data_IF_283286255655
#
_entry.id   IF_283286255655
#
_cell.length_a   1.000
_cell.length_b   1.000
_cell.length_c   1.000
_cell.angle_alpha   90.00
_cell.angle_beta   90.00
_cell.angle_gamma   90.00
#
_symmetry.space_group_name_H-M   'P 1'
#
loop_
_entity.id
_entity.type
_entity.pdbx_description
1 polymer ?
#
# COMPACT_ATOMS: atom_id res chain seq x y z
N UNK A 1 21.92 2.85 -25.33
CA UNK A 1 21.39 1.64 -25.10
C UNK A 1 21.48 1.15 -23.73
N UNK A 2 20.12 0.88 -22.93
CA UNK A 2 20.33 0.07 -21.39
C UNK A 2 20.48 -1.28 -21.77
N UNK A 3 21.47 -1.35 -21.04
CA UNK A 3 21.78 -3.09 -21.45
C UNK A 3 20.64 -3.74 -20.64
N UNK A 4 19.99 -4.63 -21.05
CA UNK A 4 19.25 -5.53 -20.59
C UNK A 4 19.70 -6.68 -19.93
N UNK A 5 19.82 -6.52 -18.10
CA UNK A 5 19.82 -7.13 -17.34
C UNK A 5 19.22 -9.01 -17.61
N UNK A 6 19.52 -9.37 -18.41
CA UNK A 6 19.05 -10.69 -18.23
C UNK A 6 19.17 -11.33 -16.92
N UNK A 7 18.12 -11.20 -16.13
CA UNK A 7 17.93 -12.08 -14.99
C UNK A 7 17.52 -13.45 -15.60
N UNK A 8 18.87 -14.12 -15.03
CA UNK A 8 19.26 -15.57 -15.94
C UNK A 8 17.82 -16.17 -15.28
N UNK A 9 17.25 -17.33 -16.30
CA UNK A 9 16.75 -18.50 -16.57
C UNK A 9 16.20 -18.64 -14.96
N UNK A 10 14.86 -18.27 -14.48
CA UNK A 10 13.92 -18.80 -13.22
C UNK A 10 14.58 -18.08 -11.58
N UNK A 11 15.14 -16.83 -12.05
CA UNK A 11 15.67 -15.86 -10.53
C UNK A 11 13.93 -15.41 -9.84
N UNK A 12 13.36 -14.94 -10.95
CA UNK A 12 11.83 -14.31 -10.90
C UNK A 12 10.89 -15.55 -10.16
N UNK A 13 11.03 -16.66 -10.72
CA UNK A 13 10.59 -17.93 -10.29
C UNK A 13 10.89 -18.33 -9.00
N UNK A 14 12.03 -18.34 -8.27
CA UNK A 14 12.73 -18.85 -7.16
C UNK A 14 11.59 -17.72 -6.37
N UNK A 15 11.81 -16.39 -6.75
CA UNK A 15 11.31 -15.10 -5.72
C UNK A 15 10.09 -15.68 -5.38
N UNK A 16 8.91 -16.13 -6.37
CA UNK A 16 7.69 -16.10 -6.57
C UNK A 16 7.42 -17.42 -5.96
N UNK A 17 7.96 -18.64 -5.84
CA UNK A 17 7.83 -19.56 -5.14
C UNK A 17 8.30 -19.40 -2.99
N UNK A 18 9.44 -18.77 -3.12
CA UNK A 18 9.40 -18.45 -1.71
C UNK A 18 8.45 -17.25 -1.53
N UNK A 19 7.73 -16.53 -1.77
CA UNK A 19 6.66 -15.42 -1.96
C UNK A 19 5.44 -16.74 -1.68
N UNK A 20 5.27 -17.54 -2.30
CA UNK A 20 4.17 -18.36 -2.07
C UNK A 20 4.53 -19.23 -1.16
N UNK A 21 5.29 -19.68 -0.77
CA UNK A 21 5.64 -20.63 0.58
C UNK A 21 5.04 -20.60 1.73
N UNK A 22 5.40 -21.90 2.86
CA UNK A 22 4.55 -21.82 4.30
C UNK A 22 5.23 -21.69 5.16
N UNK A 23 6.28 -20.76 4.87
CA UNK A 23 7.45 -19.87 5.75
C UNK A 23 7.20 -18.50 5.31
N UNK A 24 6.77 -17.63 6.72
CA UNK A 24 6.45 -16.47 6.27
C UNK A 24 7.55 -15.80 6.81
N UNK A 25 8.53 -15.66 7.44
CA UNK A 25 9.75 -15.06 7.45
C UNK A 25 9.98 -14.74 5.74
N UNK A 26 10.72 -15.98 4.76
CA UNK A 26 10.58 -16.54 3.74
C UNK A 26 9.98 -15.67 2.97
N UNK A 27 8.68 -15.18 2.69
CA UNK A 27 7.54 -14.97 2.45
C UNK A 27 7.85 -13.41 2.10
N UNK A 28 8.22 -12.70 3.71
CA UNK A 28 8.56 -11.54 3.86
C UNK A 28 9.95 -11.34 2.98
N UNK A 29 10.55 -11.60 2.49
CA UNK A 29 12.23 -11.19 2.46
C UNK A 29 11.89 -11.02 1.19
N UNK A 30 11.41 -12.61 0.54
CA UNK A 30 11.21 -12.25 -1.06
C UNK A 30 10.02 -10.98 -1.35
N UNK A 31 9.02 -10.81 -0.43
CA UNK A 31 8.35 -9.08 -1.08
C UNK A 31 9.59 -8.33 -0.71
N UNK A 32 10.72 -8.27 -0.11
CA UNK A 32 11.64 -7.19 -0.27
C UNK A 32 12.46 -7.22 -1.32
N UNK A 33 12.40 -8.43 -2.04
CA UNK A 33 13.25 -8.36 -3.23
C UNK A 33 12.15 -8.42 -4.47
N UNK A 34 11.18 -8.48 -4.07
CA UNK A 34 9.72 -8.31 -5.69
C UNK A 34 9.97 -6.73 -5.56
N UNK A 35 9.99 -5.80 -4.26
CA UNK A 35 9.53 -4.16 -4.47
C UNK A 35 10.80 -3.81 -5.19
N UNK A 36 12.00 -4.28 -4.98
CA UNK A 36 12.99 -3.73 -5.92
C UNK A 36 13.04 -4.35 -7.31
N UNK A 37 12.33 -5.28 -7.82
CA UNK A 37 11.99 -6.24 -8.96
C UNK A 37 11.14 -5.30 -9.55
N UNK A 38 10.13 -4.79 -9.30
CA UNK A 38 8.55 -4.06 -9.96
C UNK A 38 8.75 -2.70 -9.23
N UNK A 39 9.66 -1.92 -8.93
CA UNK A 39 10.01 -0.86 -9.05
C UNK A 39 9.22 0.45 -10.00
N UNK A 40 8.22 0.96 -10.09
CA UNK A 40 7.41 1.83 -10.76
C UNK A 40 8.58 2.65 -11.70
N UNK A 41 9.73 3.37 -11.20
CA UNK A 41 10.21 4.02 -11.51
C UNK A 41 11.22 3.40 -12.43
N UNK A 42 11.59 2.12 -12.23
CA UNK A 42 13.03 1.32 -12.69
C UNK A 42 12.09 -0.12 -12.34
N UNK A 43 11.88 -0.54 -13.17
CA UNK A 43 10.44 -1.74 -13.18
C UNK A 43 11.83 -2.56 -13.64
N UNK A 44 12.41 -3.56 -13.16
CA UNK A 44 13.29 -4.59 -13.52
C UNK A 44 12.32 -5.92 -14.40
N UNK A 45 11.20 -6.34 -13.82
CA UNK A 45 10.33 -7.09 -14.52
C UNK A 45 8.57 -6.59 -14.48
N UNK A 46 8.10 -7.06 -15.27
CA UNK A 46 6.71 -7.08 -15.62
C UNK A 46 5.90 -8.74 -15.28
N UNK A 47 5.24 -8.80 -14.55
CA UNK A 47 4.65 -9.64 -13.47
C UNK A 47 3.13 -9.91 -14.58
N UNK A 48 3.11 -11.27 -15.13
CA UNK A 48 1.93 -11.58 -15.88
C UNK A 48 0.24 -12.34 -14.11
N UNK A 49 -0.58 -12.27 -14.20
CA UNK A 49 -1.39 -12.67 -13.42
C UNK A 49 -0.73 -12.32 -12.07
N UNK A 50 -1.03 -11.06 -11.49
CA UNK A 50 -0.89 -10.56 -10.49
C UNK A 50 -2.03 -10.64 -9.34
N UNK A 51 -2.74 -11.12 -9.27
CA UNK A 51 -4.06 -11.64 -8.61
C UNK A 51 -3.69 -12.38 -7.26
N UNK A 52 -2.88 -13.59 -7.79
CA UNK A 52 -2.56 -14.63 -6.63
C UNK A 52 -1.57 -13.91 -5.51
N UNK A 53 -0.52 -13.30 -6.30
CA UNK A 53 0.76 -12.22 -5.94
C UNK A 53 0.09 -11.50 -4.85
N UNK A 54 -0.95 -10.55 -5.18
CA UNK A 54 -1.99 -9.52 -4.12
C UNK A 54 -2.47 -9.95 -3.00
N UNK A 55 -3.34 -10.97 -3.45
CA UNK A 55 -3.58 -12.09 -1.94
C UNK A 55 -3.18 -12.35 -1.20
N UNK A 56 -1.88 -13.10 -1.96
CA UNK A 56 -0.60 -13.54 -0.88
C UNK A 56 -0.09 -12.48 -0.12
N UNK A 57 0.43 -11.10 -1.10
CA UNK A 57 0.80 -9.79 -0.24
C UNK A 57 0.39 -9.68 0.86
N UNK A 58 -1.13 -9.48 0.53
CA UNK A 58 -2.34 -9.16 1.82
C UNK A 58 -2.42 -9.83 2.82
N UNK A 59 -2.08 -11.25 2.63
CA UNK A 59 -2.11 -12.60 4.16
C UNK A 59 -0.97 -12.52 4.84
N UNK A 60 0.82 -11.70 4.58
CA UNK A 60 1.85 -11.47 4.76
C UNK A 60 1.30 -9.77 5.89
N UNK A 61 0.62 -9.22 4.83
CA UNK A 61 0.13 -8.09 5.80
C UNK A 61 -0.45 -8.17 7.23
N UNK A 62 -1.17 -8.79 7.10
CA UNK A 62 -1.82 -9.96 8.50
C UNK A 62 -1.13 -10.45 9.47
N UNK A 63 0.31 -10.98 8.72
CA UNK A 63 1.34 -11.63 9.87
C UNK A 63 2.29 -11.00 10.25
N UNK A 64 2.49 -8.94 9.91
CA UNK A 64 4.09 -8.37 10.37
C UNK A 64 3.59 -7.87 11.39
N UNK A 65 4.72 -7.44 11.88
CA UNK A 65 4.62 -6.83 13.33
C UNK A 65 5.81 -6.12 14.31
N UNK A 66 6.35 -5.46 12.51
CA UNK A 66 7.40 -4.62 12.28
C UNK A 66 7.04 -3.79 11.58
N UNK A 67 7.37 -2.46 11.97
CA UNK A 67 7.35 -1.48 10.45
C UNK A 67 8.27 -1.86 9.54
N UNK A 68 9.34 -2.46 9.96
CA UNK A 68 10.37 -2.86 8.50
C UNK A 68 9.21 -3.97 7.68
N UNK A 69 8.94 -5.38 8.21
CA UNK A 69 8.29 -6.63 8.03
C UNK A 69 6.90 -5.90 7.06
N UNK A 70 6.09 -4.85 7.38
CA UNK A 70 5.04 -3.98 6.70
C UNK A 70 5.64 -3.56 5.64
N UNK A 71 6.64 -2.74 5.76
CA UNK A 71 7.01 -1.89 5.18
C UNK A 71 7.77 -2.40 3.95
N UNK A 72 8.54 -3.92 3.67
CA UNK A 72 8.62 -5.16 2.64
C UNK A 72 7.89 -5.07 1.82
N UNK A 73 6.47 -6.01 3.09
CA UNK A 73 4.93 -6.27 2.28
C UNK A 73 4.44 -5.36 1.44
N UNK A 74 4.03 -3.91 1.83
CA UNK A 74 3.36 -2.97 1.57
C UNK A 74 3.62 -2.31 -0.04
N UNK A 75 5.17 -2.23 0.29
CA UNK A 75 6.12 -1.57 -0.97
C UNK A 75 5.75 -2.65 -2.12
N UNK A 76 5.72 -4.28 -2.01
CA UNK A 76 6.01 -5.21 -2.54
C UNK A 76 4.32 -4.76 -3.32
N UNK A 77 3.34 -4.68 -2.29
CA UNK A 77 1.45 -4.95 -3.11
C UNK A 77 1.35 -3.20 -3.66
N UNK A 78 1.90 -2.18 -3.42
CA UNK A 78 2.32 -1.23 -4.17
C UNK A 78 2.40 -1.08 -5.44
N UNK A 79 3.85 -1.46 -5.72
CA UNK A 79 4.38 -1.86 -6.62
C UNK A 79 3.62 -2.77 -7.90
N UNK A 80 3.20 -4.23 -7.23
CA UNK A 80 2.57 -5.34 -8.05
C UNK A 80 1.37 -4.42 -8.37
N UNK A 81 0.78 -3.63 -7.01
CA UNK A 81 -0.65 -3.62 -8.38
C UNK A 81 -0.74 -2.13 -8.74
N UNK A 82 0.38 -1.94 -9.49
CA UNK A 82 0.53 -0.59 -10.24
C UNK A 82 0.91 -1.22 -11.44
N UNK A 83 1.33 -2.41 -12.00
CA UNK A 83 1.01 -2.95 -13.40
C UNK A 83 0.45 -3.66 -14.25
N UNK A 84 -1.15 -3.79 -13.09
CA UNK A 84 -2.14 -4.12 -13.51
C UNK A 84 -3.41 -2.86 -13.30
N UNK A 85 -4.36 -2.67 -14.46
CA UNK A 85 -5.27 -1.85 -13.95
C UNK A 85 -6.06 -2.68 -13.42
N UNK A 86 -6.74 -3.71 -13.22
CA UNK A 86 -7.65 -4.59 -13.07
C UNK A 86 -6.91 -5.03 -10.99
N UNK A 87 -5.57 -5.32 -10.63
CA UNK A 87 -5.42 -5.18 -9.68
C UNK A 87 -6.16 -4.18 -8.51
N UNK A 88 -6.55 -3.08 -9.11
CA UNK A 88 -7.21 -2.21 -8.07
C UNK A 88 -8.47 -3.12 -7.55
N UNK A 89 -9.29 -3.55 -8.58
CA UNK A 89 -10.19 -4.30 -7.95
C UNK A 89 -10.02 -5.50 -7.43
N UNK A 90 -8.76 -6.42 -7.26
CA UNK A 90 -8.08 -7.73 -6.80
C UNK A 90 -8.12 -7.15 -5.46
N UNK A 91 -7.72 -5.49 -5.05
CA UNK A 91 -7.55 -5.12 -3.81
C UNK A 91 -8.38 -4.82 -2.84
N UNK A 92 -9.47 -4.11 -3.65
CA UNK A 92 -10.88 -4.30 -3.03
C UNK A 92 -11.71 -5.25 -2.65
N UNK A 93 -11.74 -6.23 -3.45
CA UNK A 93 -12.30 -7.79 -3.02
C UNK A 93 -11.72 -8.47 -1.70
N UNK A 94 -10.66 -8.06 -1.79
CA UNK A 94 -10.01 -9.11 -0.49
C UNK A 94 -9.67 -7.94 0.53
N UNK A 95 -10.12 -6.96 0.49
CA UNK A 95 -10.52 -5.98 1.67
C UNK A 95 -8.92 -5.17 2.28
N UNK A 96 -8.02 -4.99 1.07
CA UNK A 96 -7.01 -4.46 1.66
C UNK A 96 -7.09 -3.14 2.17
N UNK A 97 -7.96 -2.01 2.27
CA UNK A 97 -8.58 -1.42 3.08
C UNK A 97 -8.28 -1.45 4.71
N UNK A 98 -9.14 -1.96 5.26
CA UNK A 98 -9.12 -2.46 6.29
C UNK A 98 -7.95 -3.64 7.18
N UNK A 99 -7.53 -4.24 6.08
CA UNK A 99 -6.12 -5.21 6.42
C UNK A 99 -4.89 -4.26 6.53
N UNK A 100 -4.68 -3.06 5.50
CA UNK A 100 -3.16 -2.06 5.42
C UNK A 100 -3.76 -1.21 6.60
N UNK A 101 -4.97 -0.81 7.00
CA UNK A 101 -5.16 -0.38 8.32
C UNK A 101 -5.08 -0.62 9.68
N UNK A 102 -5.46 -2.14 9.51
CA UNK A 102 -5.51 -2.61 11.06
C UNK A 102 -4.01 -3.53 11.20
N UNK A 103 -2.80 -3.80 10.20
CA UNK A 103 -1.63 -3.48 10.15
C UNK A 103 -0.82 -2.26 10.96
N UNK A 104 -1.31 -1.15 10.09
CA UNK A 104 -0.56 -0.19 10.65
C UNK A 104 -0.24 0.22 11.82
N UNK A 105 -2.02 0.43 12.27
CA UNK A 105 -2.19 0.13 13.95
C UNK A 105 -1.74 -0.52 14.77
N UNK A 106 -1.22 -1.54 14.20
CA UNK A 106 0.04 -2.65 15.63
C UNK A 106 0.79 -1.73 16.11
N UNK A 107 1.02 -2.17 17.37
CA UNK A 107 2.50 -1.64 17.82
C UNK A 107 3.15 -1.82 16.89
N UNK A 108 4.84 -0.83 16.99
CA UNK A 108 5.83 -1.06 16.35
C UNK A 108 5.72 -0.90 14.33
N UNK A 109 4.45 -1.29 14.47
CA UNK A 109 4.32 -1.26 12.36
C UNK A 109 4.36 0.55 12.15
N UNK A 110 3.98 1.28 12.76
CA UNK A 110 3.72 2.66 12.25
C UNK A 110 4.88 3.01 11.43
N UNK A 111 5.43 3.74 10.40
CA UNK A 111 6.20 4.37 10.07
C UNK A 111 5.79 5.24 8.75
N UNK A 112 6.35 6.45 8.57
CA UNK A 112 6.33 7.47 7.90
C UNK A 112 6.60 6.34 6.39
N UNK A 113 7.40 5.48 6.05
CA UNK A 113 7.42 4.41 4.72
C UNK A 113 6.15 3.63 4.22
N UNK A 114 5.74 3.33 5.46
CA UNK A 114 4.27 2.09 5.68
C UNK A 114 3.41 3.46 5.52
N UNK A 115 3.20 4.60 5.62
CA UNK A 115 2.16 5.53 5.80
C UNK A 115 2.40 5.68 4.02
N UNK A 116 3.24 6.22 3.40
CA UNK A 116 3.86 6.71 2.16
C UNK A 116 2.89 5.09 1.55
N UNK A 117 3.08 3.93 1.33
CA UNK A 117 2.65 2.97 0.83
C UNK A 117 1.13 2.76 0.94
N UNK A 118 1.00 2.90 2.15
CA UNK A 118 -0.40 2.99 2.58
C UNK A 118 -1.44 4.09 2.01
N UNK A 119 -0.79 5.24 1.87
CA UNK A 119 -1.85 6.47 1.44
C UNK A 119 -1.63 6.10 0.11
N UNK A 120 -0.51 6.03 -0.61
CA UNK A 120 -0.80 5.28 -2.07
C UNK A 120 -1.75 4.03 -2.49
N UNK A 121 -1.94 2.89 -1.75
CA UNK A 121 -3.38 2.32 -2.23
C UNK A 121 -4.31 2.78 -2.04
N UNK A 122 -4.76 3.75 -0.78
CA UNK A 122 -5.69 4.26 -0.67
C UNK A 122 -6.55 4.84 -1.75
N UNK A 123 -5.34 6.14 -2.39
CA UNK A 123 -5.36 7.26 -3.12
C UNK A 123 -6.24 6.56 -4.77
N UNK A 124 -5.86 4.81 -4.99
CA UNK A 124 -5.95 4.44 -6.24
C UNK A 124 -7.71 3.89 -5.68
N UNK A 125 -7.63 3.49 -4.69
CA UNK A 125 -8.77 2.68 -4.12
C UNK A 125 -10.27 3.61 -4.43
N UNK A 126 -9.87 5.50 -4.03
CA UNK A 126 -10.44 6.59 -4.01
C UNK A 126 -10.66 6.78 -5.66
N UNK A 127 -9.97 6.70 -6.41
CA UNK A 127 -9.57 7.17 -7.77
C UNK A 127 -10.33 5.62 -8.80
N UNK A 128 -10.65 4.86 -8.27
CA UNK A 128 -11.23 3.79 -8.86
C UNK A 128 -13.25 3.47 -8.04
N UNK A 129 -13.20 5.07 -7.41
CA UNK A 129 -14.69 4.63 -6.77
C UNK A 129 -14.96 3.73 -5.98
N UNK A 130 -14.22 3.32 -4.67
CA UNK A 130 -14.14 2.99 -3.90
C UNK A 130 -14.53 3.28 -2.21
N UNK A 131 -15.16 4.77 -2.67
CA UNK A 131 -15.19 5.86 -1.56
C UNK A 131 -16.25 5.39 -0.33
N UNK A 132 -17.29 4.11 -0.53
CA UNK A 132 -17.73 3.89 0.61
C UNK A 132 -17.46 2.63 1.44
N UNK A 133 -16.26 2.03 0.81
CA UNK A 133 -15.67 1.29 1.37
C UNK A 133 -14.74 1.57 2.21
N UNK A 134 -13.68 2.75 1.61
CA UNK A 134 -13.10 3.45 2.22
C UNK A 134 -13.10 4.25 3.71
N UNK A 135 -14.76 4.56 3.35
CA UNK A 135 -15.71 5.46 4.73
C UNK A 135 -15.74 4.27 5.66
N UNK A 136 -16.49 3.16 5.18
CA UNK A 136 -16.96 2.30 6.09
C UNK A 136 -15.48 1.13 6.66
N UNK A 137 -14.54 1.69 6.27
CA UNK A 137 -13.12 0.71 6.72
C UNK A 137 -12.35 1.43 7.10
N UNK A 138 -12.47 2.64 7.70
CA UNK A 138 -12.03 3.38 8.94
C UNK A 138 -10.75 4.17 7.83
N UNK A 139 -10.52 4.21 6.52
CA UNK A 139 -9.77 5.40 5.95
C UNK A 139 -9.85 6.55 6.39
N UNK A 140 -10.83 7.38 6.67
CA UNK A 140 -10.54 8.81 6.71
C UNK A 140 -10.06 9.24 8.16
N UNK A 141 -10.25 8.68 9.15
CA UNK A 141 -9.08 9.05 10.54
C UNK A 141 -7.86 9.18 9.86
N UNK A 142 -7.43 8.02 9.62
CA UNK A 142 -6.06 7.66 8.85
C UNK A 142 -5.42 8.68 7.77
N UNK A 143 -5.88 8.86 7.23
CA UNK A 143 -5.84 10.56 5.88
C UNK A 143 -5.50 11.65 6.40
N UNK A 144 -6.54 11.77 7.64
CA UNK A 144 -6.34 12.87 8.12
C UNK A 144 -5.46 13.40 9.44
N UNK A 145 -4.81 12.06 9.66
CA UNK A 145 -3.35 11.80 10.41
C UNK A 145 -2.42 12.10 9.17
N UNK A 146 -2.63 11.83 8.59
CA UNK A 146 -1.52 11.81 7.35
C UNK A 146 -1.47 12.79 6.71
N UNK A 147 -2.41 14.01 6.23
CA UNK A 147 -2.43 15.08 6.52
C UNK A 147 -1.62 16.36 7.15
N UNK A 148 -1.44 15.83 8.67
CA UNK A 148 -0.25 16.56 9.55
C UNK A 148 1.07 16.20 9.55
N UNK A 149 1.16 14.83 8.87
CA UNK A 149 2.27 13.92 9.06
C UNK A 149 3.97 15.19 8.93
N UNK A 150 5.29 14.82 9.90
CA UNK A 150 6.02 15.75 9.84
C UNK A 150 7.23 14.57 10.61
N UNK A 151 7.94 14.75 9.66
CA UNK A 151 9.71 14.41 9.99
C UNK A 151 11.17 14.75 9.58
N UNK A 152 11.34 15.49 10.28
CA UNK A 152 12.86 16.20 10.35
C UNK A 152 13.78 15.86 9.30
N UNK A 153 14.08 14.32 9.27
CA UNK A 153 15.15 13.67 8.63
C UNK A 153 13.97 13.43 7.27
N UNK A 154 13.07 13.20 6.89
CA UNK A 154 12.17 12.82 5.66
C UNK A 154 11.14 13.73 5.34
N UNK A 155 11.46 15.40 5.04
CA UNK A 155 10.64 16.02 4.50
C UNK A 155 10.18 15.76 3.54
N UNK A 156 10.90 15.06 2.65
CA UNK A 156 10.07 14.49 0.89
C UNK A 156 9.01 13.61 1.26
N UNK A 157 9.47 12.69 2.02
CA UNK A 157 8.20 11.48 2.38
C UNK A 157 6.96 12.29 2.70
N UNK A 158 7.20 13.04 3.76
CA UNK A 158 6.10 13.94 4.74
C UNK A 158 4.91 15.01 3.28
N UNK A 159 6.07 15.32 2.56
CA UNK A 159 5.67 15.95 1.29
C UNK A 159 4.74 15.41 0.52
N UNK A 160 4.93 14.24 -0.28
CA UNK A 160 4.48 13.20 -0.26
C UNK A 160 2.89 12.82 -0.11
N UNK A 161 3.52 12.23 1.42
CA UNK A 161 2.35 11.55 2.12
C UNK A 161 0.94 12.69 1.63
N UNK A 162 1.49 14.01 2.31
CA UNK A 162 0.32 14.84 2.44
C UNK A 162 -0.21 15.06 1.19
N UNK A 163 0.31 15.02 0.33
CA UNK A 163 -0.13 15.73 -0.85
C UNK A 163 -1.17 14.18 -1.35
N UNK A 164 -0.47 13.30 -1.35
CA UNK A 164 -1.64 12.19 -1.75
C UNK A 164 -2.66 11.92 -0.67
N UNK A 165 -2.42 11.94 0.71
CA UNK A 165 -3.53 12.16 1.33
C UNK A 165 -4.90 13.53 1.28
N UNK A 166 -4.45 14.79 0.92
CA UNK A 166 -5.14 15.77 0.61
C UNK A 166 -5.85 15.29 -0.70
N UNK A 167 -5.23 14.70 -1.97
CA UNK A 167 -5.85 14.03 -2.92
C UNK A 167 -7.04 13.44 -2.93
N UNK A 168 -6.33 12.39 -2.02
CA UNK A 168 -7.60 11.17 -1.77
C UNK A 168 -8.89 11.53 -0.78
N UNK A 169 -8.34 12.59 0.06
CA UNK A 169 -9.24 13.04 0.90
C UNK A 169 -10.37 14.11 0.03
N UNK A 170 -9.90 14.93 -0.97
CA UNK A 170 -10.54 15.58 -1.90
C UNK A 170 -11.23 14.74 -2.88
N UNK A 171 -11.04 13.72 -3.11
CA UNK A 171 -11.85 12.75 -4.17
C UNK A 171 -12.84 12.00 -2.92
N UNK A 172 -12.93 11.95 -1.81
CA UNK A 172 -13.76 11.48 -1.28
C UNK A 172 -14.85 12.60 -0.36
N UNK A 173 -14.10 14.27 -0.68
CA UNK A 173 -15.16 14.84 -0.24
C UNK A 173 -16.35 15.56 -1.48
N UNK A 174 -15.37 14.80 -2.79
CA UNK A 174 -16.56 15.02 -4.06
C UNK A 174 -17.36 14.08 -4.07
N UNK A 175 -17.97 13.21 -2.46
CA UNK A 175 -19.00 11.98 -2.89
C UNK A 175 -20.14 12.55 -1.22
N UNK A 176 -20.89 12.57 -1.36
CA UNK A 176 -22.13 12.80 -0.32
C UNK A 176 -21.68 11.77 1.14
N UNK A 177 -21.19 10.35 1.07
CA UNK A 177 -20.50 9.91 1.85
C UNK A 177 -19.46 9.95 2.29
N UNK A 178 -18.15 10.42 1.35
CA UNK A 178 -16.92 10.73 2.28
C UNK A 178 -17.32 12.17 2.30
N UNK A 179 -17.73 13.14 2.52
CA UNK A 179 -18.03 14.60 2.80
C UNK A 179 -18.95 14.67 4.54
N UNK A 180 -19.38 13.22 4.32
CA UNK A 180 -20.73 13.32 5.58
C UNK A 180 -19.29 12.66 6.72
N UNK A 181 -18.55 11.98 5.99
CA UNK A 181 -17.80 11.25 6.96
C UNK A 181 -16.25 12.23 7.42
N UNK A 182 -15.97 13.09 6.39
CA UNK A 182 -15.11 14.34 7.22
C UNK A 182 -15.55 14.66 7.83
N UNK A 183 -16.44 15.05 7.85
CA UNK A 183 -17.69 16.25 8.93
C UNK A 183 -17.59 15.34 10.18
N UNK A 184 -17.76 13.89 10.50
CA UNK A 184 -17.66 13.52 11.41
C UNK A 184 -16.51 13.37 12.34
N UNK A 185 -15.37 13.07 11.54
CA UNK A 185 -14.45 12.83 11.89
C UNK A 185 -13.51 14.43 12.43
N UNK A 186 -14.32 15.38 11.32
CA UNK A 186 -13.64 17.22 12.25
C UNK A 186 -13.36 17.32 13.86
N UNK A 187 -14.28 16.52 14.36
CA UNK A 187 -14.47 16.97 15.48
C UNK A 187 -13.03 16.09 16.68
N UNK A 188 -12.18 15.65 15.60
CA UNK A 188 -11.10 14.85 15.74
C UNK A 188 -9.66 15.64 15.40
N UNK A 189 -10.20 16.70 15.12
CA UNK A 189 -8.91 17.34 14.88
C UNK A 189 -8.41 18.77 15.83
N UNK A 190 -7.67 18.33 16.97
CA UNK A 190 -7.53 20.01 17.71
C UNK A 190 -6.63 20.44 17.27
N UNK A 191 -7.95 21.88 16.85
CA UNK A 191 -6.79 23.06 16.34
C UNK A 191 -5.34 23.63 17.15
#
# INVERSE_FOLDING_TARGET
>A
MPQDIHFQLGGLDVVLSHLSGNYIAVSIEASGVLTQLTNPHHAFVQLHNVGPILVRLLDLIDSCTTSETLLLVSAALSNVSLQDPQAVDTLYQNNAIIRLINAYNKQDCSSIFVQEQIVTVLSRLAARRYEEALVAQGAVPVLLEMLTVTDSQHSDYCRRIRYKAAVCIGTLAATGVGLKALYVNQGMIPL
#
